data_IF_552295830562
#
_entry.id   IF_552295830562
#
_cell.length_a   1.000
_cell.length_b   1.000
_cell.length_c   1.000
_cell.angle_alpha   90.00
_cell.angle_beta   90.00
_cell.angle_gamma   90.00
#
_symmetry.space_group_name_H-M   'P 1'
#
loop_
_entity.id
_entity.type
_entity.pdbx_description
1 polymer ?
#
# COMPACT_ATOMS: atom_id res chain seq x y z
N UNK A 1 -5.70 -2.75 -20.87
CA UNK A 1 -5.89 -1.93 -21.00
C UNK A 1 -4.37 -1.28 -20.15
N UNK A 2 -3.62 -0.50 -21.27
CA UNK A 2 -2.31 -0.09 -20.75
C UNK A 2 -2.66 0.88 -19.62
N UNK A 3 -1.46 1.46 -18.27
CA UNK A 3 -1.76 2.23 -17.12
C UNK A 3 -1.09 3.10 -17.94
N UNK A 4 -1.59 4.47 -17.84
CA UNK A 4 -1.25 5.98 -18.18
C UNK A 4 0.30 6.37 -17.57
N UNK A 5 0.59 5.46 -16.52
CA UNK A 5 2.19 5.93 -16.25
C UNK A 5 2.75 5.49 -17.23
N UNK A 6 2.87 4.58 -17.89
CA UNK A 6 3.41 3.76 -18.93
C UNK A 6 3.76 5.11 -20.04
N UNK A 7 2.86 6.01 -20.45
CA UNK A 7 3.11 6.83 -21.39
C UNK A 7 3.46 8.02 -20.77
N UNK A 8 3.83 8.15 -19.67
CA UNK A 8 4.44 9.51 -18.92
C UNK A 8 6.04 9.61 -18.64
N UNK A 9 6.46 10.71 -19.09
CA UNK A 9 8.17 11.14 -18.64
C UNK A 9 8.62 10.42 -17.80
N UNK A 10 10.01 9.92 -17.34
CA UNK A 10 10.52 9.81 -15.70
C UNK A 10 10.35 11.01 -15.15
N UNK A 11 10.37 12.33 -15.13
CA UNK A 11 10.10 13.65 -14.82
C UNK A 11 8.71 13.47 -13.57
N UNK A 12 8.06 13.15 -14.96
CA UNK A 12 6.31 12.71 -13.70
C UNK A 12 6.19 11.92 -13.17
N UNK A 13 6.40 10.83 -13.41
CA UNK A 13 6.44 9.34 -12.49
C UNK A 13 7.38 9.55 -11.59
N UNK A 14 8.33 9.74 -11.82
CA UNK A 14 9.71 10.28 -10.53
C UNK A 14 8.66 10.98 -9.47
N UNK A 15 8.69 12.15 -10.29
CA UNK A 15 8.11 13.23 -9.18
C UNK A 15 6.70 13.15 -8.11
N UNK A 16 6.05 12.33 -9.10
CA UNK A 16 4.45 11.39 -8.16
C UNK A 16 4.96 10.48 -7.03
N UNK A 17 5.69 9.89 -7.12
CA UNK A 17 6.14 8.68 -5.73
C UNK A 17 7.18 9.52 -5.27
N UNK A 18 8.08 10.58 -5.24
CA UNK A 18 8.78 10.78 -4.12
C UNK A 18 7.64 12.25 -3.41
N UNK A 19 6.73 12.68 -4.44
CA UNK A 19 5.94 13.84 -3.54
C UNK A 19 5.10 13.29 -2.23
N UNK A 20 4.53 13.66 -1.65
CA UNK A 20 3.69 13.48 -0.46
C UNK A 20 4.01 13.06 1.02
N UNK A 21 3.18 12.30 1.58
CA UNK A 21 3.27 12.37 3.05
C UNK A 21 4.40 11.20 3.14
N UNK A 22 4.31 10.22 1.94
CA UNK A 22 4.89 8.71 2.22
C UNK A 22 4.28 7.43 2.46
N UNK A 23 4.58 6.95 3.19
CA UNK A 23 4.32 5.13 3.62
C UNK A 23 3.58 5.66 5.17
N UNK A 24 4.28 6.13 5.84
CA UNK A 24 3.97 6.56 7.08
C UNK A 24 2.55 6.63 7.87
N UNK A 25 1.65 7.21 7.28
CA UNK A 25 0.41 6.83 7.75
C UNK A 25 -0.28 5.83 7.22
N UNK A 26 0.06 5.17 6.18
CA UNK A 26 -0.52 4.17 6.09
C UNK A 26 -0.04 3.23 7.34
N UNK A 27 1.28 2.21 7.54
CA UNK A 27 1.87 2.31 8.88
C UNK A 27 1.13 2.46 10.05
N UNK A 28 0.53 3.77 10.47
CA UNK A 28 -0.17 4.19 11.25
C UNK A 28 -1.41 3.51 11.48
N UNK A 29 -2.12 3.30 10.11
CA UNK A 29 -3.65 3.49 9.81
C UNK A 29 -2.99 1.74 10.16
N UNK A 30 -2.90 0.67 9.93
CA UNK A 30 -2.29 -0.92 10.15
C UNK A 30 -2.52 -1.35 11.50
N UNK A 31 -1.11 -0.50 12.45
CA UNK A 31 -1.46 -0.33 13.63
C UNK A 31 -2.41 -0.16 14.63
N UNK A 32 -3.22 1.00 14.02
CA UNK A 32 -4.81 1.28 14.23
C UNK A 32 -6.11 -0.06 14.42
N UNK A 33 -5.91 -0.37 13.14
CA UNK A 33 -6.39 -1.40 12.86
C UNK A 33 -6.01 -2.71 13.40
N UNK A 34 -5.07 -3.09 13.90
CA UNK A 34 -4.65 -4.15 14.89
C UNK A 34 -4.89 -4.32 16.08
N UNK A 35 -4.75 -2.58 16.50
CA UNK A 35 -5.57 -2.28 18.04
C UNK A 35 -7.16 -2.17 18.11
N UNK A 36 -7.67 -2.47 17.02
CA UNK A 36 -9.09 -2.68 17.10
C UNK A 36 -9.69 -4.15 16.86
N UNK A 37 -8.71 -4.74 16.48
CA UNK A 37 -8.73 -6.29 16.31
C UNK A 37 -8.44 -6.92 17.81
N UNK A 38 -7.23 -6.47 18.49
CA UNK A 38 -7.12 -6.83 20.08
C UNK A 38 -8.72 -6.41 20.92
N UNK A 39 -8.80 -5.12 20.55
CA UNK A 39 -9.77 -4.62 21.84
C UNK A 39 -11.53 -5.41 20.98
N UNK A 40 -11.54 -6.06 19.85
CA UNK A 40 -12.56 -6.73 19.83
C UNK A 40 -12.73 -7.93 20.07
N UNK A 41 -11.26 -8.85 19.52
CA UNK A 41 -11.20 -10.03 20.20
C UNK A 41 -11.09 -10.59 21.89
N UNK A 42 -10.84 -9.03 22.25
CA UNK A 42 -10.89 -9.00 24.11
C UNK A 42 -12.39 -9.03 24.12
N UNK A 43 -13.07 -8.30 23.95
CA UNK A 43 -14.21 -8.11 23.91
C UNK A 43 -15.07 -9.63 23.70
N UNK A 44 -14.75 -10.16 22.56
CA UNK A 44 -15.61 -11.99 22.54
C UNK A 44 -15.16 -12.47 23.25
N UNK A 45 -14.23 -12.89 24.36
CA UNK A 45 -13.72 -13.15 25.15
C UNK A 45 -14.58 -12.67 26.69
N UNK A 46 -14.90 -11.15 26.89
CA UNK A 46 -15.09 -11.54 27.78
C UNK A 46 -16.93 -11.61 27.83
N UNK A 47 -17.26 -11.14 26.72
CA UNK A 47 -19.10 -11.92 26.17
C UNK A 47 -18.75 -13.30 26.45
N UNK A 48 -17.82 -14.18 26.25
CA UNK A 48 -18.26 -15.87 25.80
C UNK A 48 -17.99 -16.32 27.35
N UNK A 49 -17.32 -15.19 28.42
CA UNK A 49 -17.28 -15.56 29.62
C UNK A 49 -18.83 -15.30 30.16
N UNK A 50 -18.84 -14.24 29.90
CA UNK A 50 -20.33 -14.09 30.75
C UNK A 50 -21.65 -15.08 30.06
N UNK A 51 -21.58 -15.21 28.89
CA UNK A 51 -22.91 -16.15 28.15
C UNK A 51 -22.94 -17.63 28.87
N UNK A 52 -21.16 -18.28 29.05
CA UNK A 52 -20.90 -19.56 30.00
C UNK A 52 -21.43 -19.05 31.10
N UNK A 53 -21.31 -18.38 31.86
CA UNK A 53 -21.69 -18.10 33.35
C UNK A 53 -23.15 -18.44 33.33
N UNK A 54 -24.01 -17.51 32.39
CA UNK A 54 -25.39 -17.39 32.19
C UNK A 54 -25.90 -18.74 32.01
N UNK A 55 -25.61 -19.60 31.07
CA UNK A 55 -25.86 -20.93 30.32
C UNK A 55 -25.18 -22.15 31.79
N UNK A 56 -24.10 -22.00 32.48
CA UNK A 56 -23.60 -22.88 33.49
C UNK A 56 -23.95 -22.36 34.70
N UNK A 57 -24.34 -21.49 35.37
CA UNK A 57 -24.61 -20.80 36.52
C UNK A 57 -26.33 -21.08 37.46
N UNK A 58 -26.37 -20.69 38.84
CA UNK A 58 -27.58 -20.96 39.08
C UNK A 58 -29.00 -20.40 38.90
N UNK A 59 -29.23 -19.13 37.79
CA UNK A 59 -29.75 -19.07 37.19
C UNK A 59 -30.23 -19.85 35.64
N UNK A 60 -30.92 -21.15 35.49
CA UNK A 60 -30.98 -21.56 34.74
C UNK A 60 -32.80 -21.76 34.62
N UNK A 61 -33.11 -21.51 32.77
CA UNK A 61 -34.44 -22.10 32.64
C UNK A 61 -34.49 -20.95 31.12
N UNK A 62 -36.03 -21.37 30.49
CA UNK A 62 -36.24 -20.79 29.37
C UNK A 62 -35.58 -19.49 28.87
N UNK A 63 -35.25 -18.42 30.20
CA UNK A 63 -35.31 -17.11 29.95
C UNK A 63 -33.90 -16.60 29.68
N UNK A 64 -33.38 -18.22 30.48
CA UNK A 64 -31.63 -17.69 30.38
C UNK A 64 -31.36 -18.71 28.71
N UNK A 65 -32.00 -19.33 28.58
CA UNK A 65 -31.86 -20.10 26.85
C UNK A 65 -32.07 -18.76 25.88
N UNK A 66 -33.46 -17.79 26.33
CA UNK A 66 -33.36 -17.07 25.05
C UNK A 66 -32.56 -16.05 25.42
N UNK A 67 -32.38 -15.43 26.14
CA UNK A 67 -31.41 -14.12 26.35
C UNK A 67 -29.87 -14.99 25.25
N UNK A 68 -29.05 -16.13 26.03
CA UNK A 68 -28.08 -16.84 24.98
C UNK A 68 -28.29 -16.80 23.62
N UNK A 69 -29.84 -17.33 22.78
CA UNK A 69 -29.92 -17.35 21.85
C UNK A 69 -30.15 -15.57 20.86
N UNK A 70 -30.46 -14.49 21.72
CA UNK A 70 -30.51 -13.42 21.58
C UNK A 70 -28.70 -12.89 21.31
N UNK A 71 -28.06 -13.14 22.11
CA UNK A 71 -26.40 -12.77 22.37
C UNK A 71 -25.78 -13.67 21.37
N UNK A 72 -26.01 -14.35 21.03
CA UNK A 72 -25.24 -15.43 20.00
C UNK A 72 -24.43 -14.69 18.32
N UNK A 73 -25.87 -14.02 18.32
CA UNK A 73 -25.58 -13.18 16.91
C UNK A 73 -24.69 -12.27 16.64
N UNK A 74 -24.66 -11.35 17.68
CA UNK A 74 -23.54 -10.47 18.44
C UNK A 74 -22.04 -10.89 18.79
N UNK A 75 -21.85 -11.98 19.40
CA UNK A 75 -20.80 -12.81 19.53
C UNK A 75 -20.01 -13.02 18.17
N UNK A 76 -20.69 -13.33 17.06
CA UNK A 76 -20.48 -13.70 15.53
C UNK A 76 -20.21 -12.29 14.64
N UNK A 77 -20.82 -11.68 15.21
CA UNK A 77 -20.65 -10.17 14.40
C UNK A 77 -19.16 -9.66 15.13
N UNK A 78 -19.05 -9.67 16.43
CA UNK A 78 -17.91 -9.38 16.67
C UNK A 78 -16.63 -9.84 16.59
N UNK A 79 -16.87 -11.43 16.49
CA UNK A 79 -15.14 -12.00 15.95
C UNK A 79 -15.11 -11.89 14.71
N UNK A 80 -16.69 -11.68 13.89
CA UNK A 80 -15.95 -11.15 12.23
C UNK A 80 -15.15 -9.90 11.98
N UNK A 81 -15.90 -9.03 12.89
CA UNK A 81 -15.30 -7.72 13.08
C UNK A 81 -14.16 -7.48 13.25
N UNK A 82 -13.32 -8.54 14.55
CA UNK A 82 -12.21 -8.65 14.24
C UNK A 82 -11.07 -9.39 13.79
N UNK A 83 -11.46 -10.42 12.85
CA UNK A 83 -11.11 -10.63 11.60
C UNK A 83 -11.17 -9.45 10.59
N UNK A 84 -11.82 -9.00 10.41
CA UNK A 84 -11.72 -8.20 9.35
C UNK A 84 -11.10 -6.77 9.48
N UNK A 85 -10.79 -6.54 10.72
CA UNK A 85 -9.82 -5.33 11.56
C UNK A 85 -8.38 -6.28 11.16
N UNK A 86 -8.42 -7.03 11.41
CA UNK A 86 -7.04 -7.61 11.20
C UNK A 86 -6.82 -7.97 9.66
N UNK A 87 -7.52 -8.02 8.68
CA UNK A 87 -7.24 -8.15 7.24
C UNK A 87 -7.09 -6.89 6.80
N UNK A 88 -7.60 -5.85 7.31
CA UNK A 88 -7.33 -4.51 6.84
C UNK A 88 -5.87 -3.77 7.50
N UNK A 89 -5.64 -3.91 8.55
CA UNK A 89 -3.95 -4.07 8.75
C UNK A 89 -2.79 -4.53 8.26
N UNK A 90 -3.28 -5.84 7.83
CA UNK A 90 -2.22 -6.63 6.97
C UNK A 90 -2.40 -5.86 5.27
N UNK A 91 -3.57 -5.11 4.91
CA UNK A 91 -4.13 -4.56 3.68
C UNK A 91 -3.05 -3.42 3.90
N UNK A 92 -3.32 -2.70 5.05
CA UNK A 92 -2.52 -1.64 5.18
C UNK A 92 -1.06 -1.38 4.76
N UNK A 93 -0.25 -2.51 5.76
CA UNK A 93 0.89 -2.90 5.83
C UNK A 93 1.51 -3.11 4.17
N UNK A 94 0.59 -4.08 3.67
CA UNK A 94 1.26 -4.21 2.29
C UNK A 94 0.89 -3.57 1.21
N UNK A 95 0.37 -2.39 1.64
CA UNK A 95 0.22 -1.26 1.08
C UNK A 95 1.14 -0.12 0.85
N UNK A 96 1.82 -0.03 2.13
CA UNK A 96 2.62 0.61 2.71
C UNK A 96 4.09 0.18 1.80
N UNK A 97 4.30 -0.74 2.56
CA UNK A 97 5.51 -1.62 1.81
C UNK A 97 5.62 -1.77 0.01
N UNK A 98 4.50 -1.95 -0.62
CA UNK A 98 4.56 -1.72 -2.11
C UNK A 98 4.80 -0.80 -2.20
N UNK A 99 4.32 0.39 -1.94
CA UNK A 99 4.98 1.99 -2.07
C UNK A 99 6.28 2.21 -1.89
N UNK A 100 6.72 2.17 -0.78
CA UNK A 100 8.20 1.74 -0.35
C UNK A 100 9.25 0.79 -1.88
N UNK A 101 8.49 -0.26 -1.77
CA UNK A 101 9.33 -0.87 -3.15
C UNK A 101 9.41 -0.49 -4.59
N UNK A 102 8.12 0.64 -4.96
CA UNK A 102 8.08 1.21 -5.63
C UNK A 102 8.95 2.55 -5.78
N UNK A 103 8.71 3.05 -4.95
CA UNK A 103 9.67 4.42 -4.36
C UNK A 103 11.38 4.17 -4.49
N UNK A 104 11.94 2.81 -3.87
CA UNK A 104 13.66 2.59 -3.89
C UNK A 104 13.61 2.25 -5.06
N UNK A 105 13.01 1.54 -6.15
CA UNK A 105 13.19 1.36 -7.73
C UNK A 105 12.88 2.63 -8.80
N UNK A 106 12.14 3.53 -8.18
CA UNK A 106 12.26 4.20 -9.34
C UNK A 106 13.58 5.57 -9.45
N UNK A 107 13.71 6.17 -10.76
CA UNK A 107 14.89 6.69 -10.49
C UNK A 107 14.43 8.33 -9.47
N UNK A 108 15.47 8.28 -9.30
CA UNK A 108 15.41 9.69 -8.22
C UNK A 108 15.17 10.73 -9.14
N UNK A 109 14.35 12.08 -9.07
CA UNK A 109 14.10 13.31 -9.97
C UNK A 109 15.49 14.07 -10.22
N UNK A 110 16.26 13.72 -9.41
CA UNK A 110 17.79 14.76 -9.40
C UNK A 110 18.59 14.21 -10.68
N UNK A 111 18.76 12.61 -10.50
CA UNK A 111 19.15 12.04 -12.21
C UNK A 111 18.22 12.06 -13.30
N UNK A 112 16.82 12.78 -13.56
CA UNK A 112 16.35 12.68 -14.14
C UNK A 112 16.71 14.49 -15.14
N UNK A 113 16.44 15.32 -14.05
CA UNK A 113 16.98 17.02 -14.42
C UNK A 113 18.85 16.81 -14.57
N UNK A 114 19.86 15.89 -14.23
CA UNK A 114 20.62 15.93 -14.48
C UNK A 114 21.25 15.35 -15.89
N UNK A 115 20.38 14.20 -16.02
CA UNK A 115 20.78 13.45 -17.34
C UNK A 115 20.01 14.95 -18.34
N UNK A 116 19.23 15.52 -18.49
CA UNK A 116 18.59 16.16 -19.41
C UNK A 116 19.14 17.98 -19.67
N UNK A 117 20.35 18.16 -18.32
CA UNK A 117 21.31 19.25 -18.29
C UNK A 117 22.06 19.16 -19.15
N UNK A 118 22.81 17.50 -18.50
CA UNK A 118 24.02 17.05 -19.58
C UNK A 118 23.79 17.02 -21.25
N UNK A 119 22.62 16.65 -21.52
CA UNK A 119 22.13 16.76 -23.50
C UNK A 119 22.03 18.17 -22.97
N UNK A 120 21.60 19.08 -22.60
CA UNK A 120 21.50 20.28 -23.37
C UNK A 120 23.15 20.85 -23.33
N UNK A 121 24.01 20.37 -22.99
CA UNK A 121 25.38 20.76 -22.87
C UNK A 121 25.99 20.34 -23.85
N UNK A 122 25.90 18.83 -24.35
CA UNK A 122 26.63 18.31 -25.42
C UNK A 122 25.80 18.49 -26.48
N UNK A 123 24.54 19.14 -26.90
CA UNK A 123 23.89 19.69 -27.93
C UNK A 123 24.59 20.77 -28.04
N UNK A 124 24.81 21.85 -27.42
CA UNK A 124 25.30 23.15 -27.53
C UNK A 124 26.22 23.40 -27.67
N UNK A 125 27.32 22.17 -27.49
CA UNK A 125 28.52 22.25 -27.80
C UNK A 125 29.17 21.29 -29.35
N UNK A 126 27.89 20.95 -30.21
CA UNK A 126 27.75 20.06 -31.29
C UNK A 126 27.67 20.77 -32.43
N UNK A 127 28.79 21.98 -32.46
CA UNK A 127 29.14 22.60 -33.76
C UNK A 127 29.31 22.13 -34.67
N UNK A 128 30.15 20.74 -34.53
CA UNK A 128 31.07 19.94 -36.06
C UNK A 128 30.24 18.55 -35.82
N UNK A 129 29.53 18.51 -35.36
CA UNK A 129 28.72 16.85 -35.19
C UNK A 129 29.18 15.96 -34.27
N UNK A 130 30.65 16.66 -33.98
CA UNK A 130 31.13 15.09 -33.21
C UNK A 130 30.69 14.94 -32.13
N UNK A 131 29.60 15.45 -31.08
CA UNK A 131 29.30 15.42 -30.02
C UNK A 131 28.33 13.98 -30.26
N UNK A 132 27.58 14.03 -31.32
CA UNK A 132 26.11 13.14 -32.28
C UNK A 132 26.58 11.97 -31.23
N UNK A 133 27.18 10.79 -31.02
CA UNK A 133 27.33 9.82 -30.51
C UNK A 133 27.34 10.51 -28.53
N UNK A 134 27.49 11.29 -28.27
CA UNK A 134 27.63 11.36 -26.79
C UNK A 134 26.14 11.72 -26.20
N UNK A 135 25.10 12.82 -27.78
CA UNK A 135 23.67 12.78 -27.20
C UNK A 135 22.93 11.96 -27.10
N UNK A 136 23.61 10.61 -28.37
CA UNK A 136 23.06 9.34 -28.49
C UNK A 136 22.82 8.57 -27.07
N UNK A 137 24.02 8.40 -26.39
CA UNK A 137 24.34 7.91 -25.41
C UNK A 137 23.36 8.48 -24.04
N UNK A 138 23.24 9.84 -24.16
CA UNK A 138 22.64 10.46 -23.20
C UNK A 138 21.14 10.40 -23.07
N UNK A 139 20.42 10.22 -24.61
CA UNK A 139 19.13 9.63 -24.79
C UNK A 139 19.02 8.43 -24.51
N UNK A 140 19.69 7.50 -25.02
CA UNK A 140 19.63 5.99 -24.31
C UNK A 140 19.37 6.16 -22.59
N UNK A 141 20.19 6.52 -22.11
CA UNK A 141 19.90 6.23 -20.33
C UNK A 141 19.26 7.11 -20.26
N UNK A 142 17.95 8.14 -20.70
CA UNK A 142 17.40 8.63 -20.65
C UNK A 142 15.69 7.52 -20.80
N UNK A 143 15.88 6.96 -22.25
CA UNK A 143 14.83 5.96 -21.87
C UNK A 143 15.06 5.01 -21.56
N UNK A 144 16.38 4.38 -20.53
CA UNK A 144 16.63 3.78 -19.44
C UNK A 144 15.74 3.99 -18.13
N UNK A 145 16.07 5.22 -17.74
CA UNK A 145 15.42 5.78 -16.40
C UNK A 145 14.18 5.59 -16.86
N UNK A 146 13.49 6.08 -18.05
CA UNK A 146 12.08 5.87 -18.10
C UNK A 146 11.28 4.26 -18.35
N UNK A 147 12.35 3.31 -18.87
CA UNK A 147 11.57 1.88 -18.65
C UNK A 147 11.73 1.64 -17.14
N UNK A 148 12.73 2.38 -16.45
CA UNK A 148 12.88 1.46 -15.25
C UNK A 148 11.84 2.39 -14.15
N UNK A 149 11.17 3.74 -14.35
CA UNK A 149 10.02 4.07 -13.94
C UNK A 149 8.82 3.18 -14.14
N UNK A 150 8.77 3.21 -15.53
CA UNK A 150 7.41 2.33 -15.89
C UNK A 150 7.32 1.06 -15.15
N UNK A 151 8.71 0.20 -15.24
CA UNK A 151 8.81 -1.40 -14.56
C UNK A 151 8.60 -0.89 -12.90
N UNK A 152 8.62 -0.02 -12.07
CA UNK A 152 9.01 0.45 -10.57
C UNK A 152 7.14 0.57 -10.44
N UNK A 153 6.53 0.96 -12.00
CA UNK A 153 5.28 1.41 -11.60
C UNK A 153 3.90 0.62 -11.75
N UNK A 154 4.32 -1.10 -12.45
CA UNK A 154 3.86 -1.64 -13.10
C UNK A 154 3.68 -2.48 -11.52
N UNK A 155 5.26 -2.87 -10.60
CA UNK A 155 5.67 -3.53 -9.65
C UNK A 155 3.78 -3.10 -8.51
N UNK A 156 4.66 -1.39 -8.59
CA UNK A 156 3.02 -0.78 -7.63
C UNK A 156 1.60 -1.16 -7.55
N UNK A 157 1.31 -1.20 -9.00
CA UNK A 157 0.10 -1.61 -9.41
C UNK A 157 -0.23 -2.67 -9.18
N UNK A 158 0.33 -3.56 -9.58
CA UNK A 158 0.01 -5.46 -9.10
C UNK A 158 0.17 -5.44 -7.51
N UNK A 159 1.04 -5.02 -6.54
CA UNK A 159 0.98 -4.70 -5.31
C UNK A 159 -0.15 -4.09 -4.65
N UNK A 160 -0.92 -3.24 -5.38
CA UNK A 160 -1.96 -2.20 -5.03
C UNK A 160 -3.11 -3.09 -5.27
N UNK A 161 -3.24 -3.62 -6.51
CA UNK A 161 -4.19 -4.49 -7.04
C UNK A 161 -4.78 -5.59 -6.37
N UNK A 162 -3.33 -7.00 -6.32
CA UNK A 162 -3.63 -7.97 -5.31
C UNK A 162 -4.46 -7.85 -3.90
N UNK A 163 -4.76 -6.98 -3.52
CA UNK A 163 -4.98 -6.32 -1.71
C UNK A 163 -6.51 -5.42 -2.12
N UNK A 164 -7.12 -4.97 -3.03
CA UNK A 164 -8.20 -4.51 -3.31
C UNK A 164 -9.27 -5.66 -3.46
N UNK A 165 -8.71 -6.50 -3.50
CA UNK A 165 -10.15 -7.71 -4.26
C UNK A 165 -10.38 -8.60 -3.28
N UNK A 166 -9.34 -8.64 -1.89
CA UNK A 166 -9.91 -9.25 -0.81
C UNK A 166 -10.70 -8.96 0.37
#
# INVERSE_FOLDING_TARGET
MVPEFSWLPPEINSARIFAGAGSGPLFAAAAAWQGLAQDLAASVSSFQSVITELSSGPWTGPSSVAMVAAATPHLGWLSAAAAQSEQSAGQATAAATAFETALAATVHPAAVAANRTSLAAVVATNFLGQNTPAIAATEFDYVEMWAQDVVAMVGYLSGAQAKGKM
#
